data_IF_072617622264
#
_entry.id   IF_072617622264
#
_cell.length_a   1.000
_cell.length_b   1.000
_cell.length_c   1.000
_cell.angle_alpha   90.00
_cell.angle_beta   90.00
_cell.angle_gamma   90.00
#
_symmetry.space_group_name_H-M   'P 1'
#
loop_
_entity.id
_entity.type
_entity.pdbx_description
1 polymer ?
#
# COMPACT_ATOMS: atom_id res chain seq x y z
N UNK A 1 51.81 19.18 -6.47
CA UNK A 1 50.82 18.28 -6.30
C UNK A 1 51.34 16.78 -7.13
N UNK A 2 51.73 15.68 -6.17
CA UNK A 2 52.42 14.41 -6.50
C UNK A 2 51.40 13.43 -7.48
N UNK A 3 51.64 12.72 -8.30
CA UNK A 3 50.94 11.95 -9.39
C UNK A 3 50.22 11.05 -8.48
N UNK A 4 50.25 10.74 -7.40
CA UNK A 4 49.60 9.71 -6.72
C UNK A 4 48.20 10.34 -6.00
N UNK A 5 48.82 11.57 -5.60
CA UNK A 5 47.61 12.82 -4.93
C UNK A 5 46.52 12.81 -5.93
N UNK A 6 46.85 13.13 -7.10
CA UNK A 6 46.46 13.51 -8.59
C UNK A 6 45.12 12.05 -8.37
N UNK A 7 45.67 10.72 -8.78
CA UNK A 7 44.83 9.71 -8.69
C UNK A 7 44.21 9.49 -7.69
N UNK A 8 44.27 9.44 -6.43
CA UNK A 8 43.25 9.45 -5.38
C UNK A 8 41.96 10.83 -5.61
N UNK A 9 42.40 11.49 -5.24
CA UNK A 9 41.63 12.70 -5.93
C UNK A 9 40.49 12.44 -6.89
N UNK A 10 40.77 12.43 -8.43
CA UNK A 10 39.95 12.24 -9.30
C UNK A 10 39.22 10.36 -8.98
N UNK A 11 39.98 9.75 -8.23
CA UNK A 11 39.31 8.31 -7.95
C UNK A 11 38.08 8.81 -6.88
N UNK A 12 38.13 9.84 -5.90
CA UNK A 12 37.60 10.32 -4.51
C UNK A 12 36.01 11.06 -5.74
N UNK A 13 36.66 12.23 -6.49
CA UNK A 13 35.67 12.81 -7.28
C UNK A 13 34.59 11.94 -8.23
N UNK A 14 35.26 10.74 -9.00
CA UNK A 14 34.13 10.04 -9.22
C UNK A 14 33.27 9.07 -8.73
N UNK A 15 33.53 8.64 -7.72
CA UNK A 15 32.98 7.82 -6.60
C UNK A 15 31.69 8.92 -5.90
N UNK A 16 31.75 10.22 -5.90
CA UNK A 16 31.37 11.16 -5.29
C UNK A 16 29.92 11.73 -6.24
N UNK A 17 30.84 11.52 -7.36
CA UNK A 17 29.50 11.93 -8.95
C UNK A 17 28.72 10.33 -8.71
N UNK A 18 29.29 9.66 -8.78
CA UNK A 18 28.10 7.80 -8.84
C UNK A 18 27.24 7.78 -7.92
N UNK A 19 27.70 8.46 -6.74
CA UNK A 19 27.02 8.14 -4.85
C UNK A 19 26.00 9.47 -5.39
N UNK A 20 26.06 10.48 -5.67
CA UNK A 20 25.06 11.15 -5.97
C UNK A 20 24.01 11.38 -7.19
N UNK A 21 24.77 10.10 -8.28
CA UNK A 21 23.54 10.19 -9.08
C UNK A 21 22.56 9.16 -8.36
N UNK A 22 23.29 8.20 -7.22
CA UNK A 22 22.45 7.30 -7.17
C UNK A 22 21.11 7.76 -6.30
N UNK A 23 21.91 8.86 -5.29
CA UNK A 23 20.65 9.00 -4.19
C UNK A 23 20.08 9.70 -4.52
N UNK A 24 19.79 10.49 -6.08
CA UNK A 24 19.10 11.21 -7.32
C UNK A 24 17.85 9.77 -7.64
N UNK A 25 18.01 8.92 -7.57
CA UNK A 25 17.52 7.70 -8.28
C UNK A 25 17.30 6.65 -7.12
N UNK A 26 17.64 6.75 -6.45
CA UNK A 26 17.02 6.35 -4.67
C UNK A 26 15.93 6.91 -4.24
N UNK A 27 15.90 8.17 -4.11
CA UNK A 27 15.18 9.23 -3.55
C UNK A 27 13.75 8.32 -3.85
N UNK A 28 13.19 7.92 -4.71
CA UNK A 28 12.22 7.48 -5.60
C UNK A 28 11.53 6.26 -4.46
N UNK A 29 12.42 5.53 -3.65
CA UNK A 29 12.38 4.48 -2.77
C UNK A 29 11.08 5.03 -1.51
N UNK A 30 11.94 6.13 -1.52
CA UNK A 30 10.92 6.53 -0.11
C UNK A 30 9.53 7.39 -0.37
N UNK A 31 9.00 7.27 -1.53
CA UNK A 31 7.68 7.75 -2.13
C UNK A 31 6.54 7.02 -1.52
N UNK A 32 5.42 6.72 -0.88
CA UNK A 32 4.19 6.10 -0.41
C UNK A 32 4.10 5.00 -1.45
N UNK A 33 3.66 4.11 -1.02
CA UNK A 33 3.60 2.80 -2.47
C UNK A 33 2.44 2.20 -1.74
N UNK A 34 1.35 1.64 -2.92
CA UNK A 34 0.23 1.00 -2.86
C UNK A 34 0.57 -0.76 -1.82
N UNK A 35 -0.24 -0.85 -1.08
CA UNK A 35 0.21 -2.52 -0.08
C UNK A 35 -0.10 -3.65 -0.50
N UNK A 36 0.02 -3.53 -1.94
CA UNK A 36 0.09 -4.67 -2.86
C UNK A 36 1.61 -4.68 -3.15
N UNK A 37 2.19 -3.90 -3.24
CA UNK A 37 3.83 -3.71 -3.74
C UNK A 37 4.73 -3.44 -2.61
N UNK A 38 4.09 -3.72 -1.45
CA UNK A 38 5.25 -3.49 -0.53
C UNK A 38 6.25 -4.22 -0.27
N UNK A 39 6.32 -5.95 -0.50
CA UNK A 39 6.93 -6.74 0.16
C UNK A 39 7.76 -6.74 -0.78
N UNK A 40 7.65 -6.46 -2.32
CA UNK A 40 8.45 -5.90 -3.41
C UNK A 40 9.33 -5.19 -3.62
N UNK A 41 9.32 -3.81 -2.65
CA UNK A 41 9.16 -2.72 -2.42
C UNK A 41 10.90 -2.46 -0.76
N UNK A 42 10.14 -3.48 -0.12
CA UNK A 42 11.00 -3.86 1.14
C UNK A 42 12.08 -4.56 1.03
N UNK A 43 12.30 -5.51 -0.29
CA UNK A 43 13.50 -6.00 -0.61
C UNK A 43 14.42 -5.15 -1.82
N UNK A 44 13.98 -4.18 -2.34
CA UNK A 44 14.19 -3.31 -2.78
C UNK A 44 15.32 -2.07 -2.20
N UNK A 45 14.34 -1.65 -0.95
CA UNK A 45 14.90 -0.64 0.02
C UNK A 45 15.89 -1.39 0.97
N UNK A 46 15.98 -3.02 1.22
CA UNK A 46 16.95 -3.55 2.26
C UNK A 46 18.21 -3.45 1.32
N UNK A 47 18.08 -3.89 -0.33
CA UNK A 47 19.29 -3.51 -1.08
C UNK A 47 19.58 -2.29 -1.20
N UNK A 48 18.88 -1.65 -1.14
CA UNK A 48 19.46 -0.14 -1.45
C UNK A 48 19.83 0.68 -0.01
N UNK A 49 19.64 -0.39 1.57
CA UNK A 49 20.30 0.18 2.55
C UNK A 49 21.76 -0.66 1.98
N UNK A 50 22.12 -2.07 1.93
CA UNK A 50 23.08 -2.38 1.51
C UNK A 50 24.06 -1.76 0.70
N UNK A 51 23.77 -1.35 -0.49
CA UNK A 51 24.76 -0.50 -1.66
C UNK A 51 24.62 0.64 -0.65
N UNK A 52 24.21 1.84 0.42
CA UNK A 52 24.70 2.60 1.34
C UNK A 52 25.78 2.16 1.92
N UNK A 53 26.10 1.65 2.24
CA UNK A 53 27.01 0.75 3.24
C UNK A 53 28.44 0.48 2.77
N UNK A 54 27.84 -0.33 1.62
CA UNK A 54 29.08 0.20 0.22
C UNK A 54 29.73 0.97 0.08
N UNK A 55 28.67 1.84 -0.21
CA UNK A 55 29.28 3.37 -1.20
C UNK A 55 29.98 4.14 0.20
N UNK A 56 29.53 4.31 1.43
CA UNK A 56 29.68 4.57 2.46
C UNK A 56 31.69 4.13 2.61
N UNK A 57 31.55 2.82 2.94
CA UNK A 57 32.93 2.40 3.17
C UNK A 57 33.98 2.62 1.93
N UNK A 58 33.94 2.45 0.74
CA UNK A 58 34.44 2.68 -0.05
C UNK A 58 34.74 4.06 -0.21
N UNK A 59 33.91 4.90 0.01
CA UNK A 59 33.99 6.72 -0.21
C UNK A 59 35.07 6.96 1.18
N UNK A 60 35.34 6.53 2.11
CA UNK A 60 35.54 6.31 3.39
C UNK A 60 37.28 6.24 3.44
N UNK A 61 37.33 4.67 2.65
CA UNK A 61 38.65 3.94 2.07
C UNK A 61 39.19 5.26 1.19
N UNK A 62 38.98 5.57 0.35
CA UNK A 62 39.10 6.53 -0.85
C UNK A 62 39.67 7.89 0.11
N UNK A 63 39.09 8.54 0.50
CA UNK A 63 39.25 9.47 1.52
C UNK A 63 40.32 9.12 2.66
N UNK A 64 40.77 8.76 3.63
CA UNK A 64 42.21 7.84 4.21
C UNK A 64 43.19 7.64 2.96
N UNK A 65 43.18 7.10 1.75
CA UNK A 65 43.98 7.26 1.53
C UNK A 65 44.21 8.42 0.53
N UNK A 66 43.40 9.32 0.29
CA UNK A 66 43.82 11.04 -0.15
C UNK A 66 44.82 11.53 1.12
N UNK A 67 44.32 11.40 1.98
CA UNK A 67 44.69 12.27 3.31
C UNK A 67 46.38 11.50 3.42
N UNK A 68 46.74 9.84 3.31
CA UNK A 68 47.76 9.55 3.73
C UNK A 68 48.24 9.52 2.41
N UNK A 69 48.37 10.13 1.36
CA UNK A 69 48.86 10.29 0.27
C UNK A 69 49.78 11.52 0.31
N UNK A 70 48.68 12.59 1.07
CA UNK A 70 48.98 14.00 1.41
C UNK A 70 50.00 14.49 2.09
N UNK A 71 49.73 13.68 3.42
CA UNK A 71 50.95 13.70 4.75
C UNK A 71 51.98 12.47 4.35
N UNK A 72 52.15 12.34 3.08
CA UNK A 72 53.44 11.79 2.69
C UNK A 72 54.42 13.17 1.97
N UNK A 73 53.78 14.33 1.47
CA UNK A 73 54.25 15.05 0.39
C UNK A 73 54.98 16.09 1.59
N UNK A 74 56.38 16.39 2.12
CA UNK A 74 57.19 17.29 3.07
C UNK A 74 56.89 18.53 2.97
N UNK A 75 56.13 19.36 1.26
CA UNK A 75 56.12 20.39 0.63
C UNK A 75 55.60 20.74 0.40
N UNK A 76 53.93 20.93 0.50
CA UNK A 76 52.84 21.36 0.38
C UNK A 76 52.58 23.35 0.96
N UNK A 77 52.66 23.82 -0.33
CA UNK A 77 51.95 25.03 -0.04
C UNK A 77 50.79 25.31 1.03
N UNK A 78 50.51 26.25 1.75
CA UNK A 78 49.39 26.91 2.20
C UNK A 78 48.15 26.36 1.28
N UNK A 79 48.02 26.99 -0.11
CA UNK A 79 47.31 26.92 -0.39
C UNK A 79 46.57 25.86 -1.58
N UNK A 80 47.64 24.90 -1.31
CA UNK A 80 47.47 23.56 -1.56
C UNK A 80 46.69 22.77 -0.23
N UNK A 81 47.13 22.49 0.69
CA UNK A 81 46.26 22.55 2.08
C UNK A 81 44.85 22.82 1.88
N UNK A 82 44.69 24.62 1.97
CA UNK A 82 43.59 24.38 1.98
C UNK A 82 42.28 24.39 1.06
N UNK A 83 42.80 24.02 -0.13
CA UNK A 83 42.45 23.73 -0.88
C UNK A 83 41.69 22.14 -1.08
N UNK A 84 42.54 21.62 -0.28
CA UNK A 84 42.66 19.89 0.19
C UNK A 84 41.67 19.62 1.14
N UNK A 85 41.63 20.73 2.51
CA UNK A 85 40.57 20.78 3.04
C UNK A 85 39.23 20.74 3.01
N UNK A 86 38.85 22.74 1.96
CA UNK A 86 37.57 22.18 1.76
C UNK A 86 37.20 21.47 0.57
N UNK A 87 38.12 20.10 0.01
CA UNK A 87 37.66 18.91 -0.78
C UNK A 87 37.26 18.24 0.09
N UNK A 88 38.00 17.67 1.33
CA UNK A 88 37.58 16.87 2.13
C UNK A 88 36.45 17.02 2.79
N UNK A 89 36.15 18.42 3.40
CA UNK A 89 34.32 18.99 3.73
C UNK A 89 33.69 18.34 3.02
N UNK A 90 33.66 18.53 2.04
CA UNK A 90 33.02 18.61 0.39
C UNK A 90 32.78 16.82 0.14
N UNK A 91 33.79 16.30 0.41
CA UNK A 91 33.49 14.98 0.27
C UNK A 91 32.43 13.96 1.59
N UNK A 92 33.00 14.60 2.60
CA UNK A 92 32.44 14.34 3.90
C UNK A 92 31.22 15.21 4.45
N UNK A 93 30.74 15.65 3.63
CA UNK A 93 29.30 16.25 3.11
C UNK A 93 28.30 15.36 2.46
N UNK A 94 29.06 14.80 1.52
CA UNK A 94 28.47 13.76 1.18
C UNK A 94 28.42 12.25 1.45
N UNK A 95 29.07 11.75 2.31
CA UNK A 95 28.91 10.70 3.25
C UNK A 95 27.92 10.94 4.17
N UNK A 96 27.78 12.34 4.87
CA UNK A 96 26.80 12.62 5.67
C UNK A 96 25.12 12.40 5.11
N UNK A 97 25.18 13.02 4.02
CA UNK A 97 23.60 13.03 2.71
C UNK A 97 23.50 11.70 2.55
N UNK A 98 24.85 10.36 2.14
CA UNK A 98 24.42 9.01 2.31
C UNK A 98 23.95 8.31 3.72
N UNK A 99 24.67 8.88 4.80
CA UNK A 99 24.25 8.33 6.21
C UNK A 99 22.53 8.44 6.42
N UNK A 100 22.25 9.93 5.96
CA UNK A 100 20.80 10.43 6.28
C UNK A 100 20.02 9.65 5.70
N UNK A 101 20.04 9.64 4.62
CA UNK A 101 19.39 8.92 3.22
C UNK A 101 19.43 7.36 3.61
N UNK A 102 20.47 6.73 4.38
CA UNK A 102 20.23 5.69 4.93
C UNK A 102 19.57 5.41 6.00
N UNK A 103 19.17 6.26 6.84
CA UNK A 103 18.12 6.29 7.91
C UNK A 103 16.93 6.81 7.79
N UNK A 104 16.64 7.37 6.74
CA UNK A 104 15.51 7.42 6.20
C UNK A 104 14.83 6.27 5.80
N UNK A 105 15.80 4.72 4.80
CA UNK A 105 15.39 3.60 4.17
C UNK A 105 15.24 2.89 5.57
N UNK A 106 15.73 3.32 6.26
CA UNK A 106 15.68 2.07 7.68
C UNK A 106 14.60 2.59 8.04
N UNK A 107 13.73 3.75 8.31
CA UNK A 107 12.93 4.09 8.75
C UNK A 107 11.41 3.91 8.07
N UNK A 108 11.30 3.89 6.83
CA UNK A 108 10.19 3.59 5.97
C UNK A 108 10.37 1.79 6.16
N UNK A 109 11.61 1.32 5.82
CA UNK A 109 11.55 -0.29 6.19
C UNK A 109 11.12 -0.55 7.58
N UNK A 110 11.29 0.16 8.64
CA UNK A 110 10.53 -0.02 10.15
C UNK A 110 8.58 -0.04 9.80
N UNK A 111 8.56 1.03 9.21
CA UNK A 111 7.46 1.66 8.81
C UNK A 111 6.39 0.34 7.90
N UNK A 112 6.64 0.03 7.24
CA UNK A 112 6.62 -1.07 6.59
C UNK A 112 6.57 -2.57 7.27
N UNK A 113 6.94 -2.73 8.35
CA UNK A 113 7.31 -3.94 9.03
C UNK A 113 6.52 -3.60 10.29
N UNK A 114 5.99 -2.81 10.75
CA UNK A 114 5.37 -2.26 11.89
C UNK A 114 3.79 -2.00 11.21
N UNK A 115 3.36 -1.57 10.29
CA UNK A 115 2.06 -1.97 9.33
C UNK A 115 1.65 -3.34 9.09
N UNK A 116 2.37 -3.97 8.86
CA UNK A 116 2.36 -5.16 8.87
C UNK A 116 1.90 -6.24 10.05
N UNK A 117 3.17 -5.94 10.66
CA UNK A 117 2.00 -6.53 12.51
C UNK A 117 0.87 -5.71 12.81
N UNK A 118 0.52 -4.73 12.37
CA UNK A 118 -0.54 -4.17 12.54
C UNK A 118 -2.26 -5.03 11.94
N UNK A 119 -1.65 -4.97 10.81
CA UNK A 119 -2.45 -6.40 9.85
C UNK A 119 -2.61 -7.60 10.31
N UNK A 120 -1.46 -8.13 10.33
CA UNK A 120 -1.05 -9.63 11.00
C UNK A 120 -2.09 -9.58 12.61
N UNK A 121 -1.37 -8.70 13.32
CA UNK A 121 -2.30 -8.91 14.87
C UNK A 121 -3.85 -8.80 14.73
N UNK A 122 -4.34 -8.03 14.00
CA UNK A 122 -5.69 -7.39 13.26
C UNK A 122 -6.60 -8.67 12.96
N UNK A 123 -5.67 -9.21 12.00
CA UNK A 123 -5.91 -10.85 11.38
C UNK A 123 -6.37 -11.66 12.25
N UNK A 124 -5.35 -12.11 13.56
CA UNK A 124 -5.00 -12.41 14.44
C UNK A 124 -6.20 -12.84 15.35
N UNK A 125 -7.04 -11.37 15.66
CA UNK A 125 -7.58 -11.08 16.43
C UNK A 125 -9.00 -11.58 16.07
N UNK A 126 -9.08 -11.36 14.60
CA UNK A 126 -10.27 -11.52 13.58
C UNK A 126 -10.76 -13.14 13.56
N UNK A 127 -9.28 -13.68 13.34
CA UNK A 127 -9.21 -15.57 13.06
C UNK A 127 -9.72 -15.79 14.89
N UNK A 128 -9.06 -15.03 15.93
CA UNK A 128 -9.09 -15.41 17.15
C UNK A 128 -11.11 -14.69 17.69
N UNK A 129 -11.76 -14.02 17.35
CA UNK A 129 -13.13 -13.70 17.27
C UNK A 129 -14.00 -14.89 16.51
N UNK A 130 -13.96 -15.15 15.39
CA UNK A 130 -14.80 -15.91 14.66
C UNK A 130 -14.01 -17.49 14.97
N UNK A 131 -12.61 -17.95 14.98
CA UNK A 131 -12.87 -19.11 16.25
C UNK A 131 -13.75 -19.46 17.21
N UNK A 132 -13.74 -18.12 18.18
CA UNK A 132 -15.02 -17.99 19.46
C UNK A 132 -16.13 -18.17 19.28
N UNK A 133 -16.79 -17.70 18.11
CA UNK A 133 -17.61 -18.13 17.31
C UNK A 133 -18.39 -19.34 16.82
N UNK A 134 -16.97 -19.59 16.50
CA UNK A 134 -17.48 -21.64 15.89
C UNK A 134 -17.15 -22.19 17.13
N UNK A 135 -16.48 -21.62 18.31
CA UNK A 135 -16.02 -22.49 19.39
C UNK A 135 -17.21 -23.11 20.60
N UNK A 136 -18.52 -21.72 20.20
CA UNK A 136 -19.78 -22.12 21.48
C UNK A 136 -19.42 -22.03 22.25
N UNK A 137 -19.12 -20.85 23.29
CA UNK A 137 -19.20 -20.54 24.70
C UNK A 137 -20.65 -20.51 24.88
N UNK A 138 -21.02 -21.85 25.59
CA UNK A 138 -22.58 -22.35 25.69
C UNK A 138 -22.72 -21.26 26.89
N UNK A 139 -23.00 -20.26 26.79
CA UNK A 139 -23.93 -19.73 27.92
C UNK A 139 -25.19 -20.13 27.99
N UNK A 140 -25.88 -21.18 28.41
CA UNK A 140 -27.35 -21.50 28.61
C UNK A 140 -27.69 -20.67 28.19
N UNK A 141 -28.68 -20.27 27.18
CA UNK A 141 -29.67 -19.66 26.63
C UNK A 141 -30.81 -20.86 26.55
N UNK A 142 -31.08 -21.46 27.29
CA UNK A 142 -32.18 -23.00 26.49
C UNK A 142 -33.51 -22.17 25.81
N UNK A 143 -34.07 -21.25 26.38
CA UNK A 143 -35.34 -21.02 25.41
C UNK A 143 -34.97 -20.33 24.22
N UNK A 144 -33.81 -19.23 24.11
CA UNK A 144 -33.55 -18.48 23.20
C UNK A 144 -33.56 -19.91 21.15
N UNK A 145 -31.95 -20.60 22.06
CA UNK A 145 -31.94 -21.52 21.20
C UNK A 145 -32.95 -22.63 20.45
N UNK A 146 -34.01 -22.84 21.36
CA UNK A 146 -34.82 -24.01 20.73
C UNK A 146 -35.97 -23.06 20.00
N UNK A 147 -36.18 -22.15 20.59
CA UNK A 147 -37.13 -21.26 19.64
C UNK A 147 -36.27 -20.59 18.22
N UNK A 148 -35.15 -20.45 18.10
CA UNK A 148 -34.35 -20.01 16.79
C UNK A 148 -34.53 -21.17 15.93
N UNK A 149 -34.49 -22.86 16.25
CA UNK A 149 -34.03 -23.86 15.92
C UNK A 149 -35.39 -24.35 15.25
N UNK A 150 -36.44 -24.22 16.03
CA UNK A 150 -38.15 -24.27 15.62
C UNK A 150 -38.23 -23.51 14.53
N UNK A 151 -38.10 -22.12 14.53
CA UNK A 151 -38.10 -21.39 13.48
C UNK A 151 -37.31 -21.66 12.18
N UNK A 152 -36.27 -21.69 12.41
CA UNK A 152 -35.41 -22.43 11.26
C UNK A 152 -36.16 -23.63 10.51
N UNK A 153 -36.38 -24.69 11.03
CA UNK A 153 -36.83 -26.06 10.90
C UNK A 153 -38.48 -25.93 10.27
N UNK A 154 -39.45 -24.77 10.82
CA UNK A 154 -40.52 -24.15 10.14
C UNK A 154 -40.07 -23.65 8.62
N UNK A 155 -39.14 -22.33 8.49
CA UNK A 155 -38.89 -22.20 7.66
C UNK A 155 -38.23 -23.05 6.25
N UNK A 156 -37.33 -24.35 6.43
CA UNK A 156 -36.84 -24.58 5.93
C UNK A 156 -37.98 -25.68 5.62
N UNK A 157 -39.38 -26.46 6.45
CA UNK A 157 -40.21 -26.64 5.80
C UNK A 157 -40.94 -26.01 5.18
N UNK A 158 -41.11 -25.12 4.73
CA UNK A 158 -42.40 -23.86 4.09
C UNK A 158 -41.31 -23.94 2.89
N UNK A 159 -39.87 -23.69 2.74
CA UNK A 159 -39.07 -23.45 1.73
C UNK A 159 -39.26 -24.90 0.90
N UNK A 160 -39.02 -25.63 1.89
CA UNK A 160 -39.16 -26.90 0.34
C UNK A 160 -40.63 -27.33 -0.48
N UNK A 161 -41.56 -27.03 0.64
CA UNK A 161 -43.13 -27.41 -0.06
C UNK A 161 -42.98 -26.20 -0.73
N UNK A 162 -42.64 -25.15 -1.15
CA UNK A 162 -42.62 -23.86 -2.13
C UNK A 162 -41.85 -24.51 -3.04
N UNK A 163 -41.30 -25.43 -3.61
CA UNK A 163 -40.50 -25.65 -4.55
C UNK A 163 -41.55 -26.18 -5.44
N UNK A 164 -41.80 -25.83 -6.54
CA UNK A 164 -42.82 -25.79 -7.37
C UNK A 164 -41.65 -26.48 -9.28
N UNK A 165 -41.43 -27.38 -9.53
CA UNK A 165 -41.36 -27.44 -11.04
C UNK A 165 -42.13 -28.07 -11.62
N UNK A 166 -42.11 -26.77 -12.79
CA UNK A 166 -42.94 -26.37 -14.13
C UNK A 166 -41.98 -27.14 -15.50
N UNK A 167 -42.43 -27.23 -16.38
CA UNK A 167 -41.96 -27.19 -17.58
C UNK A 167 -40.95 -25.90 -17.82
N UNK A 168 -40.86 -25.07 -17.52
CA UNK A 168 -39.67 -23.91 -17.76
C UNK A 168 -38.72 -23.45 -16.99
N UNK A 169 -38.64 -24.45 -15.64
CA UNK A 169 -37.86 -24.46 -14.57
C UNK A 169 -38.82 -24.53 -12.74
N UNK A 170 -37.65 -24.63 -12.11
CA UNK A 170 -38.29 -24.65 -11.03
C UNK A 170 -38.67 -22.92 -10.04
N UNK A 171 -39.87 -22.97 -9.53
CA UNK A 171 -40.12 -21.71 -8.64
C UNK A 171 -39.79 -22.03 -7.65
N UNK A 172 -39.57 -20.86 -6.84
CA UNK A 172 -39.75 -21.33 -5.42
C UNK A 172 -40.61 -20.17 -4.71
N UNK A 173 -41.16 -20.21 -3.96
CA UNK A 173 -41.70 -19.09 -3.18
C UNK A 173 -40.89 -18.67 -1.77
N UNK A 174 -40.21 -17.71 -1.49
CA UNK A 174 -39.56 -16.87 -0.47
C UNK A 174 -40.45 -17.48 0.23
N UNK A 175 -40.60 -17.51 1.92
CA UNK A 175 -41.29 -17.45 3.22
C UNK A 175 -41.12 -16.30 3.43
N UNK A 176 -42.34 -15.48 3.41
CA UNK A 176 -42.69 -14.01 4.11
C UNK A 176 -42.67 -13.92 5.72
N UNK A 177 -41.86 -12.66 6.15
CA UNK A 177 -41.61 -12.45 7.89
C UNK A 177 -43.63 -12.43 8.14
N UNK A 178 -43.99 -13.15 9.31
CA UNK A 178 -45.14 -12.77 9.61
C UNK A 178 -45.60 -11.27 9.74
N UNK A 179 -44.45 -10.87 10.37
CA UNK A 179 -44.25 -9.46 11.52
C UNK A 179 -43.89 -8.25 10.86
N UNK A 180 -44.18 -7.94 9.32
CA UNK A 180 -43.66 -7.02 8.99
C UNK A 180 -44.22 -5.73 8.90
N UNK A 181 -43.45 -4.30 8.93
CA UNK A 181 -44.01 -3.21 9.50
C UNK A 181 -44.90 -2.90 8.08
N UNK A 182 -45.79 -1.94 7.64
CA UNK A 182 -46.30 -1.69 6.48
C UNK A 182 -45.08 -0.72 5.56
N UNK A 183 -45.20 -1.23 4.40
CA UNK A 183 -44.40 -0.52 3.21
C UNK A 183 -44.89 0.60 3.39
N UNK A 184 -44.20 1.86 3.04
CA UNK A 184 -44.15 2.90 2.81
C UNK A 184 -45.27 3.03 1.48
N UNK A 185 -46.34 3.91 1.14
CA UNK A 185 -46.84 4.15 -0.13
C UNK A 185 -46.05 4.84 -0.88
N UNK A 186 -45.73 4.29 -2.01
CA UNK A 186 -45.08 5.04 -3.48
C UNK A 186 -45.89 5.92 -3.83
N UNK A 187 -47.20 6.33 -4.00
CA UNK A 187 -48.27 6.89 -4.60
C UNK A 187 -47.45 8.45 -4.50
N UNK A 188 -46.83 8.75 -3.85
CA UNK A 188 -45.88 10.25 -3.94
C UNK A 188 -44.90 10.26 -4.97
N UNK A 189 -44.44 9.62 -5.29
CA UNK A 189 -42.94 9.21 -6.06
C UNK A 189 -43.56 8.91 -7.28
N UNK A 190 -44.60 7.91 -7.31
CA UNK A 190 -45.53 7.49 -8.47
C UNK A 190 -46.05 8.82 -8.91
N UNK A 191 -46.63 9.75 -8.87
CA UNK A 191 -47.06 11.06 -8.83
C UNK A 191 -45.74 11.92 -9.57
N UNK A 192 -44.88 12.15 -8.55
CA UNK A 192 -43.82 13.17 -9.13
C UNK A 192 -43.27 12.60 -10.52
N UNK A 193 -43.11 11.03 -10.63
CA UNK A 193 -42.73 10.82 -12.26
C UNK A 193 -43.36 10.73 -12.89
N UNK A 194 -44.94 10.65 -12.76
CA UNK A 194 -45.76 11.02 -13.68
C UNK A 194 -46.39 12.04 -13.82
N UNK A 195 -45.85 13.49 -13.23
CA UNK A 195 -45.75 14.88 -13.40
C UNK A 195 -44.78 15.00 -14.39
N UNK A 196 -43.79 14.11 -14.07
CA UNK A 196 -42.19 14.54 -14.73
C UNK A 196 -41.80 14.40 -16.24
N UNK A 197 -43.02 13.14 -16.33
CA UNK A 197 -43.53 12.38 -17.73
C UNK A 197 -44.17 13.71 -18.86
N UNK A 198 -45.71 13.49 -17.75
CA UNK A 198 -46.18 15.21 -18.46
C UNK A 198 -46.16 15.92 -18.76
N UNK A 199 -44.94 16.51 -17.96
CA UNK A 199 -44.36 17.67 -18.22
C UNK A 199 -42.74 17.72 -18.95
N UNK A 200 -42.64 16.32 -19.10
CA UNK A 200 -41.79 16.52 -20.40
C UNK A 200 -42.29 17.02 -21.85
N UNK A 201 -41.43 17.39 -22.36
CA UNK A 201 -42.20 18.06 -23.65
C UNK A 201 -42.92 17.16 -24.88
N UNK A 202 -43.98 17.83 -25.00
CA UNK A 202 -44.84 17.33 -25.87
C UNK A 202 -44.08 17.58 -27.37
N UNK A 203 -43.25 16.29 -27.82
CA UNK A 203 -42.57 17.16 -29.16
C UNK A 203 -41.39 15.92 -29.12
N UNK A 204 -41.67 14.32 -29.30
CA UNK A 204 -40.92 14.08 -30.07
C UNK A 204 -42.21 13.16 -30.52
N UNK A 205 -42.54 13.33 -31.62
CA UNK A 205 -43.45 12.14 -32.43
C UNK A 205 -41.75 11.04 -33.30
N UNK A 206 -42.30 10.22 -32.74
CA UNK A 206 -42.14 8.64 -33.13
C UNK A 206 -41.87 8.97 -34.73
N UNK A 207 -40.47 9.00 -34.94
CA UNK A 207 -40.13 8.82 -36.51
C UNK A 207 -39.57 7.41 -36.59
N UNK A 208 -41.03 6.29 -36.28
CA UNK A 208 -40.98 4.83 -36.47
C UNK A 208 -40.29 4.56 -38.08
N UNK A 209 -39.30 4.40 -37.84
CA UNK A 209 -38.46 3.78 -39.48
C UNK A 209 -39.04 2.79 -39.81
N UNK A 210 -40.04 2.75 -40.25
CA UNK A 210 -40.87 0.96 -41.40
C UNK A 210 -39.93 1.11 -42.06
N UNK A 211 -39.16 0.11 -42.01
CA UNK A 211 -38.20 -0.83 -43.22
C UNK A 211 -39.13 -1.66 -42.95
N UNK A 212 -40.37 -2.40 -43.36
CA UNK A 212 -40.79 -3.22 -44.14
C UNK A 212 -39.76 -3.79 -45.02
N UNK A 213 -39.31 -5.31 -45.08
CA UNK A 213 -38.80 -5.77 -46.28
C UNK A 213 -37.33 -6.05 -46.86
#
# INVERSE_FOLDING_TARGET
MTSTVRAYKGLTTKRIDNVLNWLRESSKLLDPVAPDLRQGQAQKIKLAIELCDENISLMESSLTKLTEAFDRIEDTDNEEEEQLDKYLESAQETIIKLQVHKTNLKQVMHEIGQESSGYDEEKETWDRYWSLESSGTEEYTGSQKTEVKKLNEKVLKDFKDSIEKRADGYYVRLPWKEQHPQLPDNKALALKRLKKVLKGPTGKRSHRRSSTR
#
